data_IF_795139572693
#
_entry.id   IF_795139572693
#
_cell.length_a   1.000
_cell.length_b   1.000
_cell.length_c   1.000
_cell.angle_alpha   90.00
_cell.angle_beta   90.00
_cell.angle_gamma   90.00
#
_symmetry.space_group_name_H-M   'P 1'
#
loop_
_entity.id
_entity.type
_entity.pdbx_description
1 polymer ?
#
# COMPACT_ATOMS: atom_id res chain seq x y z
N UNK A 1 11.37 -41.95 -16.53
CA UNK A 1 10.65 -41.19 -16.01
C UNK A 1 9.84 -41.42 -14.91
N UNK A 2 10.03 -40.28 -13.37
CA UNK A 2 9.88 -40.47 -12.36
C UNK A 2 9.75 -38.71 -12.23
N UNK A 3 8.29 -38.52 -12.49
CA UNK A 3 7.56 -37.34 -11.55
C UNK A 3 7.84 -37.81 -9.97
N UNK A 4 8.15 -35.99 -9.67
CA UNK A 4 7.77 -35.86 -8.18
C UNK A 4 8.55 -35.89 -7.18
N UNK A 5 9.72 -34.84 -6.81
CA UNK A 5 9.82 -34.17 -5.75
C UNK A 5 10.78 -32.71 -6.00
N UNK A 6 10.39 -31.69 -6.87
CA UNK A 6 11.39 -30.62 -6.88
C UNK A 6 10.97 -29.97 -5.51
N UNK A 7 12.42 -30.05 -4.13
CA UNK A 7 12.61 -29.49 -3.50
C UNK A 7 12.50 -28.07 -3.63
N UNK A 8 11.50 -26.89 -3.32
CA UNK A 8 11.53 -25.70 -3.60
C UNK A 8 12.07 -25.24 -2.47
N UNK A 9 13.16 -25.32 -2.37
CA UNK A 9 14.12 -24.14 -2.13
C UNK A 9 13.65 -23.31 -0.70
N UNK A 10 13.60 -23.15 0.53
CA UNK A 10 13.25 -22.48 1.46
C UNK A 10 13.64 -21.19 0.92
N UNK A 11 12.77 -20.19 0.74
CA UNK A 11 13.38 -18.76 1.02
C UNK A 11 11.64 -18.34 1.99
N UNK A 12 11.54 -18.08 2.45
CA UNK A 12 10.75 -17.59 3.76
C UNK A 12 10.92 -16.12 3.86
N UNK A 13 12.01 -15.15 3.47
CA UNK A 13 12.18 -13.45 3.74
C UNK A 13 12.70 -13.64 2.76
N UNK A 14 12.85 -12.03 2.31
CA UNK A 14 13.58 -11.74 0.99
C UNK A 14 15.04 -11.78 1.25
N UNK A 15 16.07 -11.55 2.85
CA UNK A 15 17.37 -11.74 2.92
C UNK A 15 17.73 -13.16 2.86
N UNK A 16 16.24 -14.42 2.77
CA UNK A 16 17.36 -15.59 2.22
C UNK A 16 17.29 -15.39 1.07
N UNK A 17 16.58 -15.05 0.15
CA UNK A 17 16.37 -14.80 -1.11
C UNK A 17 18.05 -14.28 -1.72
N UNK A 18 18.30 -12.79 -0.89
CA UNK A 18 19.60 -12.23 -1.14
C UNK A 18 20.46 -13.37 -0.63
N UNK A 19 20.47 -13.67 0.37
CA UNK A 19 21.70 -14.77 0.33
C UNK A 19 21.96 -15.78 -0.35
N UNK A 20 21.22 -15.87 -0.83
CA UNK A 20 21.22 -17.14 -2.48
C UNK A 20 21.69 -16.54 -3.75
N UNK A 21 21.46 -15.09 -4.01
CA UNK A 21 21.76 -14.37 -4.64
C UNK A 21 23.41 -14.28 -4.65
N UNK A 22 23.58 -12.96 -3.33
CA UNK A 22 24.82 -12.54 -3.64
C UNK A 22 25.46 -13.26 -2.04
N UNK A 23 25.54 -13.95 -1.71
CA UNK A 23 25.64 -14.66 -0.19
C UNK A 23 25.56 -13.43 1.08
N UNK A 24 26.37 -13.53 2.29
CA UNK A 24 26.40 -12.73 3.19
C UNK A 24 26.26 -11.41 3.16
N UNK A 25 27.01 -10.46 2.46
CA UNK A 25 26.40 -9.26 1.89
C UNK A 25 25.17 -8.58 0.99
N UNK A 26 25.02 -9.62 0.22
CA UNK A 26 23.24 -9.97 -0.09
C UNK A 26 22.46 -9.65 1.03
N UNK A 27 22.31 -10.93 1.94
CA UNK A 27 21.53 -10.77 2.94
C UNK A 27 21.46 -9.23 3.85
N UNK A 28 22.54 -9.07 4.02
CA UNK A 28 22.74 -7.58 4.92
C UNK A 28 22.34 -6.43 4.36
N UNK A 29 22.77 -6.35 3.04
CA UNK A 29 22.19 -5.23 2.25
C UNK A 29 20.82 -5.07 1.69
N UNK A 30 20.46 -6.52 0.99
CA UNK A 30 18.78 -6.39 0.62
C UNK A 30 17.47 -6.28 1.97
N UNK A 31 18.52 -7.28 3.25
CA UNK A 31 17.47 -6.69 4.65
C UNK A 31 17.40 -5.45 5.10
N UNK A 32 18.45 -4.71 4.81
CA UNK A 32 18.81 -3.15 5.11
C UNK A 32 17.44 -2.17 4.29
N UNK A 33 17.78 -2.43 3.13
CA UNK A 33 17.44 -1.79 2.04
C UNK A 33 15.49 -1.91 2.20
N UNK A 34 15.21 -3.09 2.59
CA UNK A 34 13.98 -3.61 2.47
C UNK A 34 13.21 -3.00 3.92
N UNK A 35 14.23 -2.70 5.00
CA UNK A 35 13.44 -2.22 6.22
C UNK A 35 13.38 -0.74 5.98
N UNK A 36 14.02 -0.23 5.23
CA UNK A 36 14.65 1.14 4.95
C UNK A 36 13.26 1.67 4.53
N UNK A 37 12.73 0.84 3.14
CA UNK A 37 11.88 1.24 2.26
C UNK A 37 10.44 0.85 3.07
N UNK A 38 9.87 0.10 3.53
CA UNK A 38 8.87 -0.08 4.41
C UNK A 38 8.93 1.37 5.87
N UNK A 39 10.09 1.31 6.34
CA UNK A 39 9.57 2.95 7.41
C UNK A 39 9.38 3.52 6.37
N UNK A 40 9.52 4.16 5.31
CA UNK A 40 9.08 5.38 4.47
C UNK A 40 8.07 5.21 3.57
N UNK A 41 7.44 3.96 3.60
CA UNK A 41 6.27 3.59 3.20
C UNK A 41 5.15 3.78 4.63
N UNK A 42 5.49 3.21 5.49
CA UNK A 42 4.72 3.52 6.79
C UNK A 42 4.94 5.48 7.14
N UNK A 43 5.56 5.63 7.23
CA UNK A 43 5.37 7.28 6.78
C UNK A 43 4.94 7.76 5.88
N UNK A 44 4.48 7.21 4.62
CA UNK A 44 3.55 7.98 3.83
C UNK A 44 2.14 7.26 4.28
N UNK A 45 2.12 6.29 4.57
CA UNK A 45 0.98 6.18 5.43
C UNK A 45 -0.16 6.60 6.47
N UNK A 46 1.03 7.16 7.62
CA UNK A 46 0.59 8.10 8.52
C UNK A 46 0.54 9.34 7.45
N UNK A 47 1.21 10.07 6.86
CA UNK A 47 0.66 11.45 5.92
C UNK A 47 -0.32 11.00 5.48
N UNK A 48 -0.89 10.19 5.01
CA UNK A 48 -1.81 10.00 3.74
C UNK A 48 -3.32 9.90 4.96
N UNK A 49 -3.46 9.16 6.14
CA UNK A 49 -3.93 9.61 7.38
C UNK A 49 -4.27 10.92 7.62
N UNK A 50 -3.50 11.66 7.49
CA UNK A 50 -3.22 13.05 7.75
C UNK A 50 -4.01 14.11 7.07
N UNK A 51 -3.63 13.41 5.74
CA UNK A 51 -4.16 14.48 4.55
C UNK A 51 -5.85 13.88 4.68
N UNK A 52 -6.15 12.95 5.02
CA UNK A 52 -7.69 12.40 4.88
C UNK A 52 -8.21 13.15 6.15
N UNK A 53 -7.46 12.84 7.93
CA UNK A 53 -8.35 13.77 8.38
C UNK A 53 -8.71 15.69 8.28
N UNK A 54 -7.42 16.22 7.92
CA UNK A 54 -7.16 17.20 6.99
C UNK A 54 -8.37 18.20 6.38
N UNK A 55 -8.53 16.66 5.71
CA UNK A 55 -9.49 17.08 4.74
C UNK A 55 -11.33 17.05 5.31
N UNK A 56 -11.62 16.30 6.19
CA UNK A 56 -12.65 16.16 6.48
C UNK A 56 -12.84 17.31 7.63
N UNK A 57 -11.86 17.54 8.36
CA UNK A 57 -12.01 19.00 9.10
C UNK A 57 -11.20 20.03 8.50
N UNK A 58 -11.75 20.25 7.58
CA UNK A 58 -11.24 21.60 6.55
C UNK A 58 -10.21 22.64 7.25
N UNK A 59 -8.97 21.96 7.33
CA UNK A 59 -7.64 22.68 7.61
C UNK A 59 -8.13 23.42 9.14
N UNK A 60 -8.97 22.71 10.08
CA UNK A 60 -8.73 22.80 11.58
C UNK A 60 -7.67 23.20 12.36
N UNK A 61 -6.55 22.34 11.61
CA UNK A 61 -5.10 22.48 12.73
C UNK A 61 -3.86 22.61 11.82
N UNK A 62 -2.67 22.64 11.97
CA UNK A 62 -1.70 22.43 11.19
C UNK A 62 -1.72 20.50 10.97
N UNK A 63 -1.21 20.62 9.93
CA UNK A 63 -1.13 18.92 9.16
C UNK A 63 -0.06 18.53 10.15
N UNK A 64 0.87 19.35 10.93
CA UNK A 64 1.61 17.99 11.99
C UNK A 64 0.63 17.56 13.03
N UNK A 65 0.18 18.85 13.78
CA UNK A 65 -0.87 17.75 15.17
C UNK A 65 -1.42 16.19 14.53
N UNK A 66 -2.14 16.48 12.85
CA UNK A 66 -2.92 15.12 12.53
C UNK A 66 -1.91 14.28 12.70
N UNK A 67 -0.51 14.30 12.07
CA UNK A 67 0.48 13.22 11.63
C UNK A 67 0.73 12.57 13.48
N UNK A 68 1.05 13.77 14.13
CA UNK A 68 1.04 13.23 15.73
C UNK A 68 -0.15 12.40 16.03
N UNK A 69 -1.49 13.26 16.17
CA UNK A 69 -2.32 12.35 16.17
C UNK A 69 -2.58 10.70 15.67
N UNK A 70 -2.57 10.69 14.20
CA UNK A 70 -2.30 9.31 13.61
C UNK A 70 -1.17 8.68 13.96
N UNK A 71 -0.22 8.96 14.80
CA UNK A 71 1.34 8.10 14.56
C UNK A 71 0.74 7.51 16.27
N UNK A 72 0.45 8.38 16.95
CA UNK A 72 -0.02 7.98 18.48
C UNK A 72 -1.32 6.62 18.46
N UNK A 73 -2.09 6.97 17.05
CA UNK A 73 -3.39 6.10 17.12
C UNK A 73 -3.07 4.61 16.74
N UNK A 74 -1.77 4.93 15.63
CA UNK A 74 -1.05 3.67 14.97
C UNK A 74 -0.27 2.87 15.83
N UNK A 75 0.26 3.22 16.91
CA UNK A 75 1.11 2.74 17.90
C UNK A 75 0.41 2.11 18.59
N UNK A 76 -0.62 2.86 19.14
CA UNK A 76 -1.57 1.92 19.87
C UNK A 76 -2.58 0.28 19.47
N UNK A 77 -2.55 0.69 18.02
CA UNK A 77 -3.23 -0.04 17.68
C UNK A 77 -2.03 -1.32 16.88
N UNK A 78 -1.07 -0.70 16.33
CA UNK A 78 0.30 -1.88 16.50
C UNK A 78 0.57 -2.73 17.47
N UNK A 79 0.09 -2.25 18.98
CA UNK A 79 0.21 -3.11 19.99
C UNK A 79 -0.57 -4.06 19.95
N UNK A 80 -1.67 -4.59 19.11
CA UNK A 80 -2.56 -5.86 19.33
C UNK A 80 -1.67 -6.70 18.33
N UNK A 81 -1.09 -7.43 18.86
CA UNK A 81 -0.94 -8.78 18.00
C UNK A 81 -1.02 -9.91 18.00
N UNK A 82 -2.39 -10.08 17.99
CA UNK A 82 -3.21 -11.28 17.60
C UNK A 82 -3.68 -11.07 16.77
N UNK A 83 -2.99 -12.32 15.37
CA UNK A 83 -3.09 -12.51 14.08
C UNK A 83 -4.58 -12.68 13.88
N UNK A 84 -5.40 -13.22 14.80
CA UNK A 84 -7.17 -13.84 14.95
C UNK A 84 -7.78 -12.04 14.33
N UNK A 85 -7.42 -11.57 15.10
CA UNK A 85 -8.21 -10.04 15.10
C UNK A 85 -7.62 -9.38 13.85
N UNK A 86 -6.79 -9.64 12.91
CA UNK A 86 -5.84 -8.55 12.51
C UNK A 86 -6.87 -8.85 11.11
N UNK A 87 -6.57 -10.63 10.92
CA UNK A 87 -8.05 -10.66 9.62
C UNK A 87 -9.15 -9.40 9.69
N UNK A 88 -10.09 -9.60 10.69
CA UNK A 88 -11.06 -8.86 10.79
C UNK A 88 -10.73 -7.58 10.33
N UNK A 89 -10.18 -6.69 11.31
CA UNK A 89 -9.22 -5.42 10.76
C UNK A 89 -9.10 -4.79 9.59
N UNK A 90 -8.36 -6.11 8.61
CA UNK A 90 -8.24 -6.12 7.07
C UNK A 90 -9.43 -6.39 6.14
N UNK A 91 -10.36 -7.09 6.79
CA UNK A 91 -11.54 -6.58 5.79
C UNK A 91 -12.62 -5.49 5.81
N UNK A 92 -12.04 -4.78 7.38
CA UNK A 92 -12.88 -3.94 7.46
C UNK A 92 -12.18 -2.57 6.48
N UNK A 93 -10.71 -2.56 6.66
CA UNK A 93 -9.87 -1.59 5.86
C UNK A 93 -10.07 -2.20 4.42
N UNK A 94 -10.51 -3.54 4.16
CA UNK A 94 -10.82 -3.53 2.26
C UNK A 94 -12.01 -3.14 1.93
N UNK A 95 -12.87 -3.35 2.80
CA UNK A 95 -14.29 -2.65 2.26
C UNK A 95 -14.03 -0.95 2.16
N UNK A 96 -13.69 -0.68 3.33
CA UNK A 96 -13.35 1.05 3.52
C UNK A 96 -12.29 1.31 2.14
N UNK A 97 -11.26 1.06 2.40
CA UNK A 97 -10.52 1.80 0.78
C UNK A 97 -11.46 1.06 -0.59
N UNK A 98 -12.00 -0.40 -0.66
CA UNK A 98 -12.75 0.14 -2.20
C UNK A 98 -13.81 0.22 -2.95
N UNK A 99 -14.89 1.30 -1.06
CA UNK A 99 -15.83 2.12 -1.32
C UNK A 99 -15.74 3.28 -1.37
N UNK A 100 -14.50 3.81 -0.77
CA UNK A 100 -13.73 5.31 -1.28
C UNK A 100 -13.05 5.37 -2.45
N UNK A 101 -12.74 4.82 -3.18
CA UNK A 101 -12.10 4.48 -4.46
C UNK A 101 -13.30 5.05 -5.46
N UNK A 102 -14.35 3.76 -5.33
CA UNK A 102 -15.63 3.54 -6.27
C UNK A 102 -16.20 4.71 -6.23
N UNK A 103 -16.33 5.97 -5.10
CA UNK A 103 -17.14 6.98 -4.86
C UNK A 103 -16.47 8.16 -5.33
N UNK A 104 -15.35 8.16 -5.40
CA UNK A 104 -14.37 8.79 -5.96
C UNK A 104 -14.68 8.85 -8.08
N UNK A 105 -14.47 7.44 -8.01
CA UNK A 105 -14.68 7.47 -9.28
C UNK A 105 -16.16 7.72 -9.82
N UNK A 106 -16.80 7.67 -9.43
CA UNK A 106 -18.67 7.87 -9.63
C UNK A 106 -18.84 8.80 -9.47
N UNK A 107 -17.90 9.95 -8.47
CA UNK A 107 -18.04 11.32 -8.22
C UNK A 107 -17.33 11.92 -9.54
N UNK A 108 -16.24 11.70 -9.82
CA UNK A 108 -15.45 12.52 -10.41
C UNK A 108 -16.02 12.20 -12.02
N UNK A 109 -16.85 11.09 -12.10
CA UNK A 109 -17.37 10.72 -13.74
C UNK A 109 -18.66 11.61 -13.37
N UNK A 110 -19.64 11.83 -12.37
CA UNK A 110 -21.07 12.45 -12.80
C UNK A 110 -20.46 13.93 -12.61
N UNK A 111 -19.41 14.35 -12.20
CA UNK A 111 -19.02 15.93 -12.11
C UNK A 111 -18.64 16.44 -13.47
N UNK A 112 -19.35 17.40 -13.66
CA UNK A 112 -19.32 18.57 -15.17
C UNK A 112 -17.68 18.31 -15.08
N UNK A 113 -17.02 19.19 -14.03
CA UNK A 113 -15.99 19.90 -13.74
C UNK A 113 -14.74 19.34 -12.60
N UNK A 114 -13.59 18.85 -12.59
CA UNK A 114 -12.51 18.63 -11.39
C UNK A 114 -12.07 20.11 -10.70
N UNK A 115 -12.39 19.94 -9.65
CA UNK A 115 -12.01 20.86 -8.80
C UNK A 115 -10.55 21.66 -8.52
N UNK A 116 -9.52 21.29 -9.60
CA UNK A 116 -8.50 21.71 -9.87
C UNK A 116 -8.48 22.33 -11.51
N UNK A 117 -9.74 22.63 -11.94
CA UNK A 117 -9.63 23.57 -13.32
C UNK A 117 -10.34 24.56 -12.98
N UNK A 118 -9.73 25.80 -14.17
CA UNK A 118 -10.58 27.01 -14.14
C UNK A 118 -12.41 26.56 -13.88
N UNK A 119 -12.67 27.33 -12.87
CA UNK A 119 -13.99 27.43 -12.75
C UNK A 119 -15.06 28.20 -13.59
N UNK A 120 -14.33 28.97 -14.32
CA UNK A 120 -15.20 29.43 -15.41
C UNK A 120 -15.28 29.61 -16.67
N UNK A 121 -15.44 29.30 -17.39
CA UNK A 121 -15.62 29.27 -19.13
C UNK A 121 -15.91 27.53 -19.50
N UNK A 122 -16.30 27.20 -20.51
CA UNK A 122 -16.43 25.67 -21.26
C UNK A 122 -14.80 24.95 -21.05
N UNK A 123 -15.46 23.63 -20.44
CA UNK A 123 -13.98 22.93 -19.91
C UNK A 123 -14.36 21.65 -20.12
N UNK A 124 -13.25 21.18 -21.16
CA UNK A 124 -13.06 19.88 -21.81
C UNK A 124 -11.61 19.22 -21.23
N UNK A 125 -12.03 17.90 -20.86
CA UNK A 125 -10.92 16.71 -20.29
C UNK A 125 -9.28 16.83 -21.23
N UNK A 126 -8.31 17.46 -20.98
CA UNK A 126 -7.52 17.52 -22.01
C UNK A 126 -6.57 16.34 -21.66
N UNK A 127 -7.23 14.88 -21.80
CA UNK A 127 -6.53 13.44 -21.55
C UNK A 127 -5.66 13.43 -23.32
N UNK A 128 -4.50 12.61 -23.10
CA UNK A 128 -3.57 12.84 -24.09
C UNK A 128 -3.27 11.39 -24.26
N UNK A 129 -3.19 11.14 -25.16
CA UNK A 129 -2.97 8.96 -25.22
C UNK A 129 -1.09 9.07 -25.76
N UNK A 130 -1.22 9.99 -26.28
CA UNK A 130 0.62 9.85 -27.00
C UNK A 130 0.64 11.52 -26.30
N UNK A 131 1.60 11.92 -25.34
CA UNK A 131 2.49 13.19 -24.69
C UNK A 131 3.56 13.14 -24.90
N UNK A 132 4.60 14.24 -25.11
CA UNK A 132 5.69 14.41 -24.94
C UNK A 132 6.03 15.13 -23.92
N UNK A 133 6.28 14.38 -22.60
CA UNK A 133 6.57 14.53 -21.06
C UNK A 133 8.08 15.01 -20.92
N UNK A 134 8.31 16.29 -19.83
CA UNK A 134 9.54 16.28 -19.74
C UNK A 134 10.20 15.03 -19.05
N UNK A 135 11.73 14.81 -19.02
CA UNK A 135 12.48 14.04 -18.45
C UNK A 135 12.10 13.78 -16.78
N UNK A 136 12.41 15.07 -15.90
CA UNK A 136 11.52 15.54 -14.95
C UNK A 136 9.75 14.25 -14.63
N UNK A 137 9.13 15.09 -15.41
CA UNK A 137 7.80 13.98 -15.51
C UNK A 137 7.80 12.67 -15.68
N UNK A 138 8.53 12.41 -16.56
CA UNK A 138 8.68 11.04 -17.01
C UNK A 138 9.24 10.12 -15.83
N UNK A 139 10.24 10.64 -15.45
CA UNK A 139 11.15 10.14 -14.42
C UNK A 139 10.16 9.49 -12.70
N UNK A 140 9.41 10.67 -12.27
CA UNK A 140 8.46 10.93 -11.17
C UNK A 140 7.06 9.69 -11.97
N UNK A 141 6.51 10.01 -12.97
CA UNK A 141 5.56 8.65 -13.23
C UNK A 141 5.93 7.49 -13.45
N UNK A 142 7.38 7.24 -13.55
CA UNK A 142 7.74 5.83 -13.47
C UNK A 142 7.75 5.38 -11.71
N UNK A 143 8.18 6.41 -11.45
CA UNK A 143 9.07 5.74 -9.88
C UNK A 143 7.95 5.58 -8.90
N UNK A 144 6.29 6.28 -9.22
CA UNK A 144 5.41 6.41 -8.61
C UNK A 144 4.47 5.13 -9.26
N UNK A 145 4.60 4.57 -10.57
CA UNK A 145 4.17 3.15 -10.41
C UNK A 145 4.78 2.24 -9.90
N UNK A 146 6.52 2.34 -9.66
CA UNK A 146 7.47 1.16 -9.24
C UNK A 146 6.89 1.17 -7.71
N UNK A 147 6.57 2.31 -7.15
CA UNK A 147 6.48 2.54 -5.97
C UNK A 147 5.11 2.01 -5.97
N UNK A 148 4.19 1.73 -6.68
CA UNK A 148 2.54 1.13 -6.35
C UNK A 148 2.64 -0.61 -6.18
N UNK A 149 3.55 -1.11 -7.14
CA UNK A 149 3.80 -2.56 -7.52
C UNK A 149 4.93 -3.13 -6.35
N UNK A 150 5.49 -2.12 -5.85
CA UNK A 150 6.75 -2.44 -4.83
C UNK A 150 6.30 -3.24 -3.75
N UNK A 151 5.13 -3.54 -3.05
CA UNK A 151 4.00 -4.31 -2.23
C UNK A 151 4.51 -5.69 -2.39
N UNK A 152 4.75 -6.28 -3.52
CA UNK A 152 5.02 -8.15 -4.21
C UNK A 152 6.02 -8.23 -3.03
N UNK A 153 7.12 -7.37 -2.37
CA UNK A 153 8.05 -8.23 -1.74
C UNK A 153 7.30 -8.48 -0.37
N UNK A 154 6.72 -8.07 0.38
CA UNK A 154 6.05 -8.61 1.32
C UNK A 154 5.08 -9.84 1.07
N UNK A 155 4.95 -10.25 -0.12
CA UNK A 155 4.34 -11.58 -0.20
C UNK A 155 5.15 -12.69 0.21
N UNK A 156 6.76 -12.51 0.27
CA UNK A 156 7.45 -13.50 1.11
C UNK A 156 6.94 -14.00 2.47
N UNK A 157 6.51 -12.47 3.08
CA UNK A 157 6.10 -12.78 4.54
C UNK A 157 5.07 -13.00 4.92
N UNK A 158 4.01 -13.29 3.82
CA UNK A 158 2.43 -13.45 3.72
C UNK A 158 2.80 -14.92 3.34
N UNK A 159 3.69 -15.36 2.39
CA UNK A 159 3.56 -17.12 2.44
C UNK A 159 4.27 -18.09 3.34
N UNK A 160 5.05 -16.87 4.52
CA UNK A 160 5.24 -17.61 5.72
C UNK A 160 4.09 -18.15 6.23
N UNK A 161 3.19 -16.77 6.95
CA UNK A 161 2.06 -17.37 7.38
C UNK A 161 0.58 -18.11 7.01
N UNK A 162 1.23 -18.58 5.75
CA UNK A 162 -0.51 -19.10 4.76
C UNK A 162 0.06 -20.37 5.72
N UNK A 163 -1.29 -21.15 6.32
CA UNK A 163 -2.08 -22.20 6.46
C UNK A 163 -1.39 -23.88 5.50
N UNK A 164 -1.57 -23.07 4.24
CA UNK A 164 -1.29 -24.06 3.52
C UNK A 164 -0.60 -23.51 2.15
N UNK A 165 1.12 -23.58 2.27
CA UNK A 165 1.80 -22.75 1.28
C UNK A 165 1.59 -23.36 -0.29
N UNK A 166 1.17 -24.32 -0.59
CA UNK A 166 1.02 -24.88 -1.55
C UNK A 166 0.15 -24.15 -3.13
N UNK A 167 -0.81 -23.38 -2.48
CA UNK A 167 -1.60 -22.55 -3.01
C UNK A 167 -0.91 -21.16 -2.98
N UNK A 168 0.22 -20.51 -2.61
CA UNK A 168 0.67 -19.75 -2.57
C UNK A 168 0.79 -18.79 -4.01
N UNK A 169 1.57 -19.78 -4.86
CA UNK A 169 1.52 -18.84 -6.25
C UNK A 169 0.17 -18.49 -7.21
N UNK A 170 -0.95 -19.23 -6.84
CA UNK A 170 -2.28 -18.91 -7.49
C UNK A 170 -2.76 -17.97 -6.52
N UNK A 171 -2.61 -17.62 -5.44
CA UNK A 171 -3.59 -17.01 -4.55
C UNK A 171 -2.69 -15.21 -5.12
N UNK A 172 -1.37 -15.52 -5.15
CA UNK A 172 -0.36 -14.17 -5.14
C UNK A 172 -1.10 -13.49 -6.75
N UNK A 173 -1.01 -14.69 -7.55
CA UNK A 173 -1.14 -14.14 -8.98
C UNK A 173 -2.53 -13.49 -8.87
N UNK A 174 -3.29 -14.05 -8.36
CA UNK A 174 -5.24 -13.79 -8.23
C UNK A 174 -5.03 -12.07 -7.74
N UNK A 175 -4.74 -12.28 -6.69
CA UNK A 175 -4.50 -10.84 -5.89
C UNK A 175 -3.90 -9.66 -6.76
N UNK A 176 -2.51 -10.06 -6.97
CA UNK A 176 -1.72 -8.94 -7.91
C UNK A 176 -2.78 -8.44 -9.35
N UNK A 177 -3.32 -9.49 -10.13
CA UNK A 177 -4.30 -9.42 -11.21
C UNK A 177 -5.04 -8.96 -11.09
N UNK A 178 -6.13 -8.62 -9.94
CA UNK A 178 -6.69 -8.20 -9.35
C UNK A 178 -6.68 -6.61 -9.07
N UNK A 179 -5.35 -6.55 -8.14
CA UNK A 179 -4.80 -4.88 -8.10
C UNK A 179 -4.49 -4.55 -9.11
N UNK A 180 -4.15 -5.30 -9.75
CA UNK A 180 -3.70 -4.52 -11.41
C UNK A 180 -4.58 -4.00 -12.19
N UNK A 181 -5.98 -4.62 -12.28
CA UNK A 181 -7.50 -4.64 -13.04
C UNK A 181 -7.71 -2.97 -12.58
N UNK A 182 -7.90 -3.16 -10.70
CA UNK A 182 -8.42 -2.03 -10.23
C UNK A 182 -7.57 -0.67 -10.51
N UNK A 183 -6.64 -1.06 -10.62
CA UNK A 183 -5.59 0.20 -10.83
C UNK A 183 -5.77 1.19 -12.00
N UNK A 184 -5.92 -0.12 -13.19
CA UNK A 184 -5.70 0.21 -14.68
C UNK A 184 -7.23 1.11 -14.81
N UNK A 185 -8.28 0.19 -14.28
CA UNK A 185 -9.60 0.89 -14.52
C UNK A 185 -10.06 2.42 -13.71
N UNK A 186 -9.30 2.19 -12.16
CA UNK A 186 -9.38 3.55 -11.86
C UNK A 186 -8.79 4.70 -12.50
N UNK A 187 -7.40 4.43 -12.73
CA UNK A 187 -6.64 4.89 -13.92
C UNK A 187 -7.11 5.94 -15.12
N UNK A 188 -7.68 5.26 -15.80
CA UNK A 188 -8.50 5.37 -17.36
C UNK A 188 -9.65 6.39 -16.47
N UNK A 189 -10.01 6.10 -15.89
CA UNK A 189 -11.36 6.64 -15.63
C UNK A 189 -11.07 7.78 -14.96
N UNK A 190 -10.24 8.02 -14.12
CA UNK A 190 -9.98 9.05 -13.31
C UNK A 190 -9.09 10.15 -14.48
N UNK A 191 -8.31 9.86 -15.43
CA UNK A 191 -7.74 10.92 -16.18
C UNK A 191 -8.21 10.84 -17.55
N UNK A 192 -9.16 10.29 -17.77
CA UNK A 192 -10.14 10.45 -19.03
C UNK A 192 -11.23 11.33 -18.41
N UNK A 193 -11.94 11.73 -17.45
CA UNK A 193 -12.49 12.90 -16.68
C UNK A 193 -12.03 13.97 -16.35
N UNK A 194 -10.56 13.87 -15.28
CA UNK A 194 -9.83 14.89 -15.21
C UNK A 194 -8.75 15.44 -15.98
N UNK A 195 -7.95 15.14 -16.78
CA UNK A 195 -7.31 14.86 -17.58
C UNK A 195 -5.89 15.46 -17.40
N UNK A 196 -5.23 16.61 -17.28
CA UNK A 196 -4.12 16.82 -16.31
C UNK A 196 -4.38 17.90 -15.31
N UNK A 197 -6.08 17.77 -14.90
CA UNK A 197 -6.05 18.58 -13.78
C UNK A 197 -5.93 17.57 -12.58
N UNK A 198 -5.73 16.31 -12.57
CA UNK A 198 -5.51 14.96 -11.65
C UNK A 198 -5.20 16.11 -10.26
N UNK A 199 -5.48 15.72 -9.50
CA UNK A 199 -5.04 16.40 -7.90
C UNK A 199 -4.10 15.00 -7.63
N UNK A 200 -2.93 15.47 -6.90
CA UNK A 200 -2.43 14.34 -5.98
C UNK A 200 -2.58 14.56 -4.61
N UNK A 201 -3.12 13.08 -4.03
CA UNK A 201 -4.02 12.02 -4.31
C UNK A 201 -5.62 12.31 -4.99
N UNK A 202 -5.47 11.14 -5.79
CA UNK A 202 -6.64 11.19 -6.44
C UNK A 202 -8.35 11.84 -6.13
N UNK A 203 -8.12 11.38 -4.91
CA UNK A 203 -9.31 11.81 -3.90
C UNK A 203 -9.91 13.26 -4.12
N UNK A 204 -8.78 14.15 -4.06
CA UNK A 204 -8.41 15.66 -4.32
C UNK A 204 -9.23 16.28 -5.52
N UNK A 205 -9.25 15.28 -6.23
CA UNK A 205 -10.02 15.81 -7.77
C UNK A 205 -11.76 15.61 -7.60
N UNK A 206 -12.69 14.95 -7.15
CA UNK A 206 -13.74 14.71 -7.00
C UNK A 206 -14.88 16.00 -6.41
N UNK A 207 -14.20 17.21 -6.34
CA UNK A 207 -14.90 18.42 -5.54
C UNK A 207 -14.66 18.50 -3.92
N UNK A 208 -15.17 19.59 -3.36
CA UNK A 208 -14.87 19.90 -2.40
C UNK A 208 -16.16 19.08 -1.38
N UNK A 209 -17.28 18.78 -1.91
CA UNK A 209 -17.91 17.98 -0.55
C UNK A 209 -17.78 15.94 -1.17
N UNK A 210 -17.64 15.87 -2.37
CA UNK A 210 -17.39 14.16 -2.44
C UNK A 210 -15.94 14.27 -2.10
N UNK A 211 -14.92 14.95 -2.17
CA UNK A 211 -13.35 14.63 -1.51
C UNK A 211 -13.86 14.79 0.20
N UNK A 212 -14.36 15.09 1.34
CA UNK A 212 -14.80 15.64 2.43
C UNK A 212 -15.32 13.47 2.55
N UNK A 213 -16.26 13.19 1.44
CA UNK A 213 -17.03 11.98 2.13
C UNK A 213 -16.32 10.89 1.52
N UNK A 214 -15.12 10.97 0.52
CA UNK A 214 -14.25 9.67 0.06
C UNK A 214 -12.84 10.03 1.14
N UNK A 215 -12.81 11.31 1.44
CA UNK A 215 -11.37 11.44 2.34
C UNK A 215 -12.06 10.37 3.80
N UNK A 216 -13.52 10.68 4.22
CA UNK A 216 -14.13 10.30 5.39
C UNK A 216 -13.98 8.66 5.73
N UNK A 217 -14.39 8.19 4.32
CA UNK A 217 -14.67 6.54 4.03
C UNK A 217 -13.51 5.97 3.59
N UNK A 218 -12.33 6.77 3.25
CA UNK A 218 -10.77 6.14 3.02
C UNK A 218 -10.51 6.00 4.87
N UNK A 219 -10.69 6.54 5.65
CA UNK A 219 -9.83 6.70 6.83
C UNK A 219 -9.44 5.38 7.78
N UNK A 220 -10.96 4.65 7.87
CA UNK A 220 -10.51 3.41 8.46
C UNK A 220 -9.45 2.34 7.39
N UNK A 221 -9.81 2.56 6.28
CA UNK A 221 -9.15 1.83 5.17
C UNK A 221 -7.21 1.87 5.01
N UNK A 222 -7.43 3.36 5.04
CA UNK A 222 -5.63 3.61 5.13
C UNK A 222 -4.91 3.49 6.46
N UNK A 223 -5.43 3.59 7.80
CA UNK A 223 -5.05 3.17 8.81
C UNK A 223 -4.92 1.59 8.94
N UNK A 224 -5.72 0.32 8.69
CA UNK A 224 -5.53 -0.71 8.43
C UNK A 224 -4.33 -1.19 7.60
N UNK A 225 -4.05 -0.05 6.67
CA UNK A 225 -3.34 -0.84 5.57
C UNK A 225 -2.27 -0.34 6.31
N UNK A 226 -1.98 1.26 6.97
CA UNK A 226 -0.70 1.49 7.54
C UNK A 226 0.00 0.52 8.81
N UNK A 227 -0.80 0.04 9.32
CA UNK A 227 -0.57 -0.65 10.67
C UNK A 227 -0.49 -2.05 10.27
N UNK A 228 -0.87 -2.88 8.99
CA UNK A 228 -0.56 -4.42 8.70
C UNK A 228 0.98 -4.06 8.00
N UNK A 229 1.41 -3.12 7.24
CA UNK A 229 2.62 -2.77 6.66
C UNK A 229 3.49 -2.42 7.94
N UNK A 230 3.26 -2.21 8.83
CA UNK A 230 4.24 -1.22 10.07
C UNK A 230 4.56 -2.90 10.75
N UNK A 231 3.29 -3.66 11.21
CA UNK A 231 3.18 -5.00 11.74
C UNK A 231 4.10 -6.13 11.15
N UNK A 232 4.08 -5.65 9.73
CA UNK A 232 4.72 -7.00 9.40
C UNK A 232 6.58 -6.57 8.97
N UNK A 233 6.61 -5.04 9.15
CA UNK A 233 8.07 -5.03 9.20
C UNK A 233 8.20 -5.27 10.54
N UNK A 234 7.80 -4.91 11.67
CA UNK A 234 8.43 -4.83 12.91
C UNK A 234 8.38 -6.86 12.93
N UNK A 235 7.67 -7.62 12.61
CA UNK A 235 8.21 -8.80 12.52
C UNK A 235 8.99 -9.14 12.14
N UNK A 236 9.06 -8.92 10.69
CA UNK A 236 10.31 -9.40 9.67
C UNK A 236 11.97 -8.75 10.85
N UNK A 237 11.71 -7.40 11.39
CA UNK A 237 12.91 -7.51 12.10
C UNK A 237 12.98 -7.93 13.93
N UNK A 238 12.13 -8.58 14.32
CA UNK A 238 11.95 -9.62 14.94
C UNK A 238 12.49 -10.72 15.05
N UNK A 239 12.02 -11.25 13.55
CA UNK A 239 12.60 -12.58 13.23
C UNK A 239 13.90 -12.61 12.79
N UNK A 240 14.18 -11.39 12.38
CA UNK A 240 16.00 -11.01 11.86
C UNK A 240 16.60 -11.08 13.73
N UNK A 241 16.33 -10.49 14.19
CA UNK A 241 17.28 -10.06 15.72
C UNK A 241 17.20 -11.75 16.50
N UNK A 242 15.73 -12.25 16.18
CA UNK A 242 16.15 -13.72 17.12
C UNK A 242 16.58 -14.47 16.51
N UNK A 243 17.33 -14.62 15.48
CA UNK A 243 17.53 -15.53 14.52
C UNK A 243 19.26 -15.65 15.06
N UNK A 244 18.93 -17.01 15.50
CA UNK A 244 20.29 -17.66 16.61
C UNK A 244 20.48 -17.29 17.66
N UNK A 245 19.22 -17.12 18.29
CA UNK A 245 19.31 -17.01 20.14
C UNK A 245 18.78 -18.44 20.61
N UNK A 246 19.11 -19.38 22.07
CA UNK A 246 18.42 -20.12 22.43
C UNK A 246 16.23 -19.98 22.65
N UNK A 247 16.16 -18.91 22.19
CA UNK A 247 14.51 -18.73 22.97
C UNK A 247 14.06 -19.16 21.34
N UNK A 248 14.94 -19.28 20.25
CA UNK A 248 14.03 -19.58 19.21
C UNK A 248 13.63 -21.10 19.04
N UNK A 249 14.57 -22.00 19.80
CA UNK A 249 14.68 -23.16 20.13
C UNK A 249 13.24 -23.67 20.93
N UNK A 250 13.06 -23.20 21.71
CA UNK A 250 12.18 -23.21 22.98
C UNK A 250 10.83 -23.18 22.43
N UNK A 251 10.48 -21.53 21.64
CA UNK A 251 9.33 -21.43 20.92
C UNK A 251 10.00 -21.88 19.27
N UNK A 252 8.65 -22.94 18.74
CA UNK A 252 9.13 -23.09 17.59
C UNK A 252 8.63 -21.79 16.34
N UNK A 253 9.41 -21.15 15.88
CA UNK A 253 9.10 -20.40 14.36
C UNK A 253 7.92 -21.78 13.92
N UNK A 254 6.79 -20.90 14.42
CA UNK A 254 5.87 -21.64 14.10
C UNK A 254 5.47 -20.03 12.65
N UNK A 255 6.12 -20.65 11.91
CA UNK A 255 5.70 -21.46 10.70
C UNK A 255 6.97 -21.97 10.05
N UNK A 256 7.65 -23.11 10.13
CA UNK A 256 8.52 -24.26 9.05
C UNK A 256 7.28 -24.42 7.99
#
# INVERSE_FOLDING_TARGET
MSLGSSSSTNVYSIDDAGFKMFGRWGREILGAVFLLYWVFVTGSGLLSVSIALNAVSTHGTCTAVFVVVAAVVAICLNSIRTLGRITILAWVGLFSIIAAIFTVTIAVGVQDRPASAPQTGHWESDYKLFGTPTFLEASTAVSSLIFAFASVSLCFSFAAEMKEPKHYGRAVFSCLSLVMAIYLVIGIVVYYYCGSYVSSPAMGSAGPLMKKVAYGISIPGVMVSTILLSHLAAKYVFVRLLRGTPICHRTACATG
#
